data_IF_139265077093
#
_entry.id   IF_139265077093
#
_cell.length_a   1.000
_cell.length_b   1.000
_cell.length_c   1.000
_cell.angle_alpha   90.00
_cell.angle_beta   90.00
_cell.angle_gamma   90.00
#
_symmetry.space_group_name_H-M   'P 1'
#
loop_
_entity.id
_entity.type
_entity.pdbx_description
1 polymer ?
#
# COMPACT_ATOMS: atom_id res chain seq x y z
N UNK A 1 -71.29 71.95 -12.39
CA UNK A 1 -71.77 70.30 -12.76
C UNK A 1 -71.44 69.38 -12.96
N UNK A 2 -71.13 68.38 -11.52
CA UNK A 2 -70.28 66.93 -12.06
C UNK A 2 -68.96 66.60 -12.16
N UNK A 3 -68.41 66.32 -11.23
CA UNK A 3 -67.19 65.10 -11.06
C UNK A 3 -67.55 64.26 -11.32
N UNK A 4 -66.52 63.09 -10.73
CA UNK A 4 -64.78 62.44 -10.74
C UNK A 4 -64.84 60.79 -11.10
N UNK A 5 -63.64 60.67 -10.70
CA UNK A 5 -63.38 59.68 -11.14
C UNK A 5 -62.43 58.39 -11.99
N UNK A 6 -61.58 57.84 -11.89
CA UNK A 6 -60.52 57.39 -10.69
C UNK A 6 -59.49 55.81 -11.31
N UNK A 7 -58.57 56.02 -10.88
CA UNK A 7 -57.51 55.39 -11.26
C UNK A 7 -56.50 55.14 -10.31
N UNK A 8 -56.41 54.42 -9.35
CA UNK A 8 -55.30 54.15 -7.55
C UNK A 8 -54.24 53.86 -8.39
N UNK A 9 -53.32 54.36 -7.85
CA UNK A 9 -51.83 53.65 -7.86
C UNK A 9 -51.31 51.92 -7.72
N UNK A 10 -50.81 51.32 -8.62
CA UNK A 10 -50.35 49.70 -8.46
C UNK A 10 -49.36 50.00 -7.05
N UNK A 11 -49.95 48.97 -6.12
CA UNK A 11 -48.67 48.28 -5.04
C UNK A 11 -48.03 47.18 -5.62
N UNK A 12 -47.05 47.34 -5.95
CA UNK A 12 -45.66 46.48 -6.49
C UNK A 12 -44.43 46.75 -5.88
N UNK A 13 -44.05 47.22 -4.33
CA UNK A 13 -42.80 47.04 -4.22
C UNK A 13 -42.02 46.73 -3.29
N UNK A 14 -42.99 45.64 -2.56
CA UNK A 14 -42.23 44.84 -1.24
C UNK A 14 -41.76 43.58 -0.85
N UNK A 15 -42.23 42.88 -2.64
CA UNK A 15 -41.25 41.24 -2.75
C UNK A 15 -39.72 41.23 -2.66
N UNK A 16 -39.70 42.58 -3.89
CA UNK A 16 -38.23 42.18 -4.28
C UNK A 16 -37.05 42.69 -3.63
N UNK A 17 -37.37 43.39 -2.34
CA UNK A 17 -36.35 43.31 -1.30
C UNK A 17 -35.98 42.69 -0.46
N UNK A 18 -36.99 41.67 -0.03
CA UNK A 18 -36.73 40.23 0.85
C UNK A 18 -36.03 39.55 0.20
N UNK A 19 -36.58 39.15 -1.35
CA UNK A 19 -35.91 38.06 -2.22
C UNK A 19 -34.23 38.29 -2.08
N UNK A 20 -33.71 39.47 -2.38
CA UNK A 20 -32.43 39.19 -2.21
C UNK A 20 -31.86 39.65 -1.38
N UNK A 21 -32.38 40.18 0.35
CA UNK A 21 -31.63 39.86 1.64
C UNK A 21 -31.90 38.18 1.62
N UNK A 22 -32.60 37.21 1.33
CA UNK A 22 -32.33 36.13 1.75
C UNK A 22 -31.55 35.28 0.93
N UNK A 23 -31.37 35.30 -0.76
CA UNK A 23 -30.00 35.17 -1.67
C UNK A 23 -29.02 35.53 -0.94
N UNK A 24 -28.65 36.88 -0.65
CA UNK A 24 -27.40 37.35 0.15
C UNK A 24 -26.98 36.82 1.47
N UNK A 25 -28.29 36.42 2.34
CA UNK A 25 -27.85 35.74 3.68
C UNK A 25 -27.71 34.24 3.34
N UNK A 26 -27.97 33.22 2.27
CA UNK A 26 -27.72 32.20 1.75
C UNK A 26 -26.49 31.93 1.27
N UNK A 27 -26.12 33.00 0.63
CA UNK A 27 -24.33 33.03 -0.28
C UNK A 27 -23.66 33.03 1.08
N UNK A 28 -23.86 33.99 2.27
CA UNK A 28 -22.80 34.06 3.24
C UNK A 28 -22.93 32.90 4.09
N UNK A 29 -24.03 32.15 4.18
CA UNK A 29 -23.95 30.90 4.97
C UNK A 29 -23.04 29.69 4.51
N UNK A 30 -23.42 29.81 2.74
CA UNK A 30 -22.33 28.74 2.17
C UNK A 30 -21.30 29.19 2.49
N UNK A 31 -20.81 29.80 1.99
CA UNK A 31 -19.55 30.98 1.84
C UNK A 31 -19.09 30.32 3.16
N UNK A 32 -19.25 30.73 4.34
CA UNK A 32 -19.04 30.68 5.83
C UNK A 32 -19.05 28.81 5.73
N UNK A 33 -19.84 28.24 5.53
CA UNK A 33 -19.81 26.52 5.67
C UNK A 33 -18.96 26.16 4.41
N UNK A 34 -18.27 26.74 3.45
CA UNK A 34 -17.28 26.10 2.48
C UNK A 34 -16.02 26.48 3.18
N UNK A 35 -15.57 27.92 3.96
CA UNK A 35 -14.67 28.24 4.88
C UNK A 35 -14.30 27.22 5.85
N UNK A 36 -15.61 26.96 6.61
CA UNK A 36 -15.04 26.07 8.01
C UNK A 36 -15.07 24.60 7.38
N UNK A 37 -15.94 24.14 6.30
CA UNK A 37 -15.49 22.67 5.84
C UNK A 37 -13.99 22.36 5.00
N UNK A 38 -13.64 23.98 4.31
CA UNK A 38 -11.97 24.37 4.38
C UNK A 38 -10.87 23.57 5.53
N UNK A 39 -11.96 24.33 6.74
CA UNK A 39 -10.56 25.05 7.88
C UNK A 39 -11.11 23.39 8.62
N UNK A 40 -12.11 22.46 8.37
CA UNK A 40 -11.98 20.76 8.92
C UNK A 40 -11.02 20.05 8.07
N UNK A 41 -10.40 20.18 6.72
CA UNK A 41 -9.54 19.82 6.06
C UNK A 41 -8.61 20.13 6.97
N UNK A 42 -8.49 19.00 7.92
CA UNK A 42 -7.05 18.72 9.07
C UNK A 42 -5.87 18.45 7.91
N UNK A 43 -4.90 19.39 8.28
CA UNK A 43 -3.63 18.83 7.16
C UNK A 43 -3.64 17.41 7.15
N UNK A 44 -4.20 16.76 6.72
CA UNK A 44 -3.58 15.31 5.88
C UNK A 44 -2.68 14.67 7.19
N UNK A 45 -2.70 14.03 7.97
CA UNK A 45 -1.46 14.04 8.57
C UNK A 45 -0.45 13.16 7.77
N UNK A 46 0.55 14.12 7.53
CA UNK A 46 1.92 13.28 6.28
C UNK A 46 2.49 12.59 7.63
N UNK A 47 2.36 11.74 7.21
CA UNK A 47 2.59 10.35 8.12
C UNK A 47 4.32 10.58 7.85
N UNK A 48 5.02 11.26 9.25
CA UNK A 48 6.18 11.55 9.39
C UNK A 48 6.82 10.83 8.30
N UNK A 49 8.08 10.56 7.09
CA UNK A 49 8.06 9.85 6.25
C UNK A 49 9.49 9.27 7.11
N UNK A 50 9.00 8.47 8.11
CA UNK A 50 10.02 7.96 8.59
C UNK A 50 11.94 7.39 7.55
N UNK A 51 12.57 8.21 7.89
CA UNK A 51 13.49 7.45 6.65
C UNK A 51 14.63 7.16 7.81
N UNK A 52 15.31 5.37 7.27
CA UNK A 52 15.86 4.83 8.37
C UNK A 52 15.78 3.38 7.96
N UNK A 53 16.60 2.57 8.73
CA UNK A 53 16.72 0.78 8.58
C UNK A 53 15.35 1.13 9.46
N UNK A 54 15.06 -0.29 8.19
CA UNK A 54 13.39 -1.04 8.71
C UNK A 54 14.12 -2.19 9.56
N UNK A 55 13.36 -2.96 10.96
CA UNK A 55 13.25 -4.04 11.43
C UNK A 55 12.36 -5.36 10.61
N UNK A 56 12.79 -6.97 10.49
CA UNK A 56 11.63 -7.14 10.14
C UNK A 56 11.76 -8.81 10.87
N UNK A 57 11.25 -9.72 10.81
CA UNK A 57 11.25 -10.88 11.47
C UNK A 57 10.92 -12.04 9.99
N UNK A 58 11.21 -13.27 10.28
CA UNK A 58 11.00 -14.29 9.08
C UNK A 58 10.47 -14.91 9.77
N UNK A 59 8.99 -14.80 8.65
CA UNK A 59 7.82 -15.36 8.89
C UNK A 59 7.88 -17.21 8.29
N UNK A 60 8.35 -17.44 6.90
CA UNK A 60 8.78 -18.39 6.37
C UNK A 60 9.71 -18.15 5.38
N UNK A 61 10.41 -19.17 5.21
CA UNK A 61 11.10 -19.54 4.42
C UNK A 61 11.82 -20.65 3.69
N UNK A 62 12.36 -20.79 2.86
CA UNK A 62 12.27 -22.30 2.09
C UNK A 62 13.09 -22.40 0.45
N UNK A 63 13.48 -23.46 0.44
CA UNK A 63 13.79 -23.98 -0.88
C UNK A 63 13.33 -24.63 -1.72
N UNK A 64 12.05 -24.52 -1.55
CA UNK A 64 10.83 -25.45 -2.63
C UNK A 64 9.67 -24.66 -2.07
N UNK A 65 8.70 -24.28 -3.05
CA UNK A 65 7.01 -23.92 -2.77
C UNK A 65 6.56 -25.30 -3.42
N UNK A 66 5.63 -24.85 -3.24
CA UNK A 66 4.28 -26.41 -3.23
C UNK A 66 3.87 -26.04 -4.92
N UNK A 67 3.55 -24.69 -5.54
CA UNK A 67 3.06 -24.61 -6.80
C UNK A 67 4.86 -23.96 -7.69
N UNK A 68 4.42 -23.99 -8.90
CA UNK A 68 5.45 -23.15 -9.74
C UNK A 68 5.32 -22.05 -10.08
N UNK A 69 6.17 -20.86 -9.47
CA UNK A 69 6.17 -19.29 -9.46
C UNK A 69 7.13 -18.76 -10.25
N UNK A 70 7.26 -18.09 -11.14
CA UNK A 70 8.63 -17.07 -11.76
C UNK A 70 9.35 -15.84 -10.36
N UNK A 71 10.09 -15.44 -10.12
CA UNK A 71 10.81 -14.86 -9.67
C UNK A 71 9.46 -13.37 -9.73
N UNK A 72 9.21 -13.70 -8.38
CA UNK A 72 8.06 -12.71 -8.45
C UNK A 72 8.26 -11.80 -6.95
N UNK A 73 8.21 -10.36 -6.27
CA UNK A 73 7.99 -10.11 -5.19
C UNK A 73 6.02 -9.43 -4.59
N UNK A 74 6.24 -10.03 -3.67
CA UNK A 74 4.27 -9.36 -3.08
C UNK A 74 4.04 -8.75 -2.49
N UNK A 75 3.53 -7.29 -1.63
CA UNK A 75 3.33 -7.05 -0.73
C UNK A 75 1.92 -7.53 -0.01
N UNK A 76 1.69 -8.08 0.92
CA UNK A 76 0.39 -8.57 1.29
C UNK A 76 -0.01 -7.58 2.67
N UNK A 77 -1.37 -6.97 2.90
CA UNK A 77 -2.00 -6.43 3.41
C UNK A 77 -2.67 -6.99 4.60
N UNK A 78 -3.00 -7.88 4.37
CA UNK A 78 -4.20 -8.77 4.78
C UNK A 78 -4.11 -10.41 4.96
N UNK A 79 -4.62 -10.87 5.88
CA UNK A 79 -5.10 -12.54 5.90
C UNK A 79 -5.35 -12.60 4.70
N UNK A 80 -6.08 -12.52 3.75
CA UNK A 80 -7.02 -13.55 2.13
C UNK A 80 -5.74 -13.09 1.33
N UNK A 81 -4.71 -12.00 1.38
CA UNK A 81 -3.71 -12.03 0.56
C UNK A 81 -2.48 -13.17 0.88
N UNK A 82 -2.48 -12.97 2.46
CA UNK A 82 -1.58 -13.82 3.11
C UNK A 82 -1.74 -15.42 2.55
N UNK A 83 -3.31 -15.73 2.75
CA UNK A 83 -3.68 -17.01 2.67
C UNK A 83 -3.67 -17.68 1.30
N UNK A 84 -3.32 -16.66 0.35
CA UNK A 84 -3.19 -17.01 -1.39
C UNK A 84 -1.89 -17.40 -1.28
N UNK A 85 -1.03 -16.41 -0.90
CA UNK A 85 0.56 -16.97 -0.93
C UNK A 85 1.03 -18.18 -0.16
N UNK A 86 0.38 -18.30 0.69
CA UNK A 86 0.71 -19.42 1.87
C UNK A 86 0.37 -20.30 0.93
N UNK A 87 -0.77 -20.92 0.05
CA UNK A 87 -1.21 -21.86 -0.71
C UNK A 87 -0.06 -22.00 -1.74
N UNK A 88 0.69 -21.31 -2.19
CA UNK A 88 1.74 -21.32 -3.18
C UNK A 88 2.98 -21.94 -3.08
N UNK A 89 2.79 -21.94 -1.50
CA UNK A 89 4.52 -22.43 -0.55
C UNK A 89 3.74 -23.12 -0.25
N UNK A 90 3.01 -23.55 0.48
CA UNK A 90 2.59 -24.89 1.39
C UNK A 90 1.51 -25.97 0.88
N UNK A 91 1.02 -25.52 -0.07
CA UNK A 91 -0.37 -26.04 -0.79
C UNK A 91 -1.62 -25.79 -0.07
N UNK A 92 -2.88 -25.95 -0.82
CA UNK A 92 -4.70 -25.64 -0.62
C UNK A 92 -4.63 -26.00 0.55
N UNK A 93 -4.06 -26.86 1.88
CA UNK A 93 -4.54 -27.50 3.09
C UNK A 93 -3.52 -26.84 3.85
N UNK A 94 -2.47 -26.16 3.61
CA UNK A 94 -1.45 -25.52 4.72
C UNK A 94 -2.59 -24.18 5.21
N UNK A 95 -2.64 -23.95 6.54
CA UNK A 95 -2.74 -22.78 7.23
C UNK A 95 -1.90 -21.42 7.65
N UNK A 96 -2.36 -20.62 6.82
CA UNK A 96 -1.19 -19.38 7.06
C UNK A 96 -1.71 -19.15 8.85
N UNK A 97 -0.18 -18.58 9.27
CA UNK A 97 0.15 -17.94 10.55
C UNK A 97 -1.22 -17.12 10.91
N UNK A 98 -1.45 -16.72 12.12
CA UNK A 98 -2.38 -15.54 12.35
C UNK A 98 -1.30 -13.97 12.63
N UNK A 99 -1.73 -13.35 11.73
CA UNK A 99 -0.77 -11.52 11.51
C UNK A 99 -1.86 -10.89 12.13
N UNK A 100 -1.28 -10.03 12.97
CA UNK A 100 -1.53 -8.34 12.99
C UNK A 100 -1.25 -7.77 11.95
N UNK A 101 -2.48 -7.62 11.21
CA UNK A 101 -2.27 -6.75 9.77
C UNK A 101 -2.59 -4.87 10.09
N UNK A 102 -2.57 -4.94 11.28
CA UNK A 102 -2.81 -3.36 11.41
C UNK A 102 -1.79 -2.98 11.89
N UNK A 103 -0.74 -3.75 12.90
CA UNK A 103 0.81 -3.70 13.34
C UNK A 103 1.63 -3.95 11.70
N UNK A 104 1.67 -4.88 11.00
CA UNK A 104 2.84 -5.34 10.34
C UNK A 104 2.17 -5.57 8.66
N UNK A 105 2.61 -5.53 7.93
CA UNK A 105 2.33 -6.16 6.85
C UNK A 105 3.47 -7.38 5.94
N UNK A 106 3.49 -8.08 5.19
CA UNK A 106 4.51 -9.70 5.08
C UNK A 106 4.80 -8.71 3.78
N UNK A 107 6.14 -8.99 3.16
CA UNK A 107 7.13 -9.22 1.99
C UNK A 107 6.80 -10.61 1.93
N UNK A 108 6.84 -10.73 0.48
CA UNK A 108 7.03 -12.44 -0.08
C UNK A 108 8.19 -12.06 -1.05
N UNK A 109 9.09 -12.65 -1.37
CA UNK A 109 10.14 -12.82 -2.27
C UNK A 109 10.11 -14.20 -3.20
N UNK A 110 10.51 -14.42 -3.93
CA UNK A 110 10.04 -15.54 -4.88
C UNK A 110 11.43 -15.45 -5.57
N UNK A 111 12.13 -16.36 -6.02
CA UNK A 111 13.34 -16.02 -6.75
C UNK A 111 13.20 -17.18 -8.09
N UNK A 112 11.87 -18.06 -8.35
CA UNK A 112 11.84 -18.78 -9.68
C UNK A 112 12.53 -20.12 -9.50
N UNK A 113 12.16 -20.36 -10.42
CA UNK A 113 12.69 -22.11 -10.91
C UNK A 113 13.70 -22.25 -11.06
N UNK A 114 14.73 -22.59 -10.26
CA UNK A 114 16.26 -23.59 -10.74
C UNK A 114 16.19 -24.77 -10.98
N UNK A 115 17.09 -25.13 -11.92
CA UNK A 115 17.18 -26.50 -12.54
C UNK A 115 17.81 -27.35 -11.41
N UNK A 116 19.01 -26.75 -10.46
CA UNK A 116 19.76 -26.99 -9.55
C UNK A 116 19.71 -26.52 -8.13
N UNK A 117 19.94 -27.34 -6.90
CA UNK A 117 20.21 -27.00 -6.12
C UNK A 117 21.01 -25.82 -5.86
N UNK A 118 21.26 -25.33 -4.54
CA UNK A 118 22.48 -24.56 -3.99
C UNK A 118 22.03 -22.79 -3.99
N UNK A 119 20.88 -22.54 -4.73
CA UNK A 119 20.26 -20.91 -4.81
C UNK A 119 20.13 -20.90 -3.57
N UNK A 120 19.83 -19.46 -3.55
CA UNK A 120 19.07 -19.08 -1.94
C UNK A 120 18.47 -17.31 -2.56
N UNK A 121 17.66 -17.33 -1.34
CA UNK A 121 17.04 -15.64 -1.47
C UNK A 121 16.37 -15.11 -0.13
N UNK A 122 16.87 -14.18 0.11
CA UNK A 122 17.05 -13.28 1.50
C UNK A 122 17.22 -11.99 1.14
N UNK A 123 15.94 -11.39 2.31
CA UNK A 123 15.57 -10.05 2.78
C UNK A 123 17.15 -9.51 3.47
N UNK A 124 17.49 -8.84 2.66
CA UNK A 124 19.05 -8.45 3.48
C UNK A 124 18.85 -7.12 4.14
N UNK A 125 18.34 -6.07 3.67
CA UNK A 125 18.12 -4.83 4.31
C UNK A 125 16.13 -4.45 3.95
N UNK A 126 16.06 -3.79 4.55
CA UNK A 126 14.72 -2.51 4.85
C UNK A 126 14.91 -1.38 4.85
N UNK A 127 14.75 -0.48 4.19
CA UNK A 127 15.18 0.93 4.55
C UNK A 127 14.11 2.26 3.57
N UNK A 128 13.44 2.52 4.98
CA UNK A 128 12.66 3.78 4.22
C UNK A 128 13.41 4.75 3.73
N UNK A 129 13.08 5.18 2.62
CA UNK A 129 13.73 6.79 2.52
C UNK A 129 12.48 8.02 2.45
N UNK A 130 12.73 9.19 1.32
CA UNK A 130 11.79 9.68 1.07
C UNK A 130 10.73 9.70 -0.06
N UNK A 131 11.00 8.71 -0.64
CA UNK A 131 10.27 7.94 -1.96
C UNK A 131 9.56 7.00 -1.73
N UNK A 132 10.29 6.05 -0.56
CA UNK A 132 8.79 4.71 0.00
C UNK A 132 10.28 4.13 0.76
N UNK A 133 9.83 2.74 0.73
CA UNK A 133 10.13 1.85 1.28
C UNK A 133 11.08 0.94 -0.17
N UNK A 134 12.78 0.66 0.11
CA UNK A 134 13.26 0.02 -0.31
C UNK A 134 13.75 -1.51 0.31
N UNK A 135 13.36 -2.64 -0.40
CA UNK A 135 13.76 -4.17 0.11
C UNK A 135 14.85 -4.40 -0.80
N UNK A 136 15.87 -4.08 0.00
CA UNK A 136 17.29 -5.52 -0.67
C UNK A 136 17.01 -6.83 -1.13
N UNK A 137 17.00 -7.37 -1.82
CA UNK A 137 17.35 -8.84 -1.88
C UNK A 137 18.55 -9.20 -2.19
N UNK A 138 19.20 -10.38 -1.50
CA UNK A 138 20.15 -11.02 -1.91
C UNK A 138 20.35 -12.32 -2.31
N UNK A 139 20.60 -12.73 -3.58
CA UNK A 139 20.37 -14.01 -4.06
C UNK A 139 21.25 -14.73 -3.91
N UNK A 140 21.53 -15.80 -3.19
CA UNK A 140 22.73 -16.94 -3.39
C UNK A 140 22.81 -18.18 -5.08
N UNK A 141 24.14 -18.01 -5.28
CA UNK A 141 23.99 -18.82 -6.68
C UNK A 141 25.20 -19.79 -6.14
N UNK A 142 25.65 -21.06 -6.37
CA UNK A 142 26.80 -21.62 -6.28
C UNK A 142 27.76 -21.27 -7.33
N UNK A 143 28.96 -21.02 -7.02
CA UNK A 143 30.21 -20.92 -7.65
C UNK A 143 30.10 -21.66 -8.77
N UNK A 144 30.98 -20.76 -10.03
CA UNK A 144 31.90 -21.56 -11.03
C UNK A 144 32.42 -22.75 -10.50
N UNK A 145 32.31 -24.17 -10.88
CA UNK A 145 32.64 -25.21 -11.10
C UNK A 145 32.23 -26.34 -9.27
N UNK A 146 30.97 -25.40 -8.96
CA UNK A 146 29.94 -25.70 -8.34
C UNK A 146 29.38 -27.60 -9.34
N UNK A 147 29.56 -28.93 -8.15
CA UNK A 147 28.66 -29.47 -9.54
C UNK A 147 27.08 -29.68 -8.33
N UNK A 148 26.41 -28.72 -8.73
CA UNK A 148 24.97 -28.89 -7.99
C UNK A 148 24.26 -30.28 -8.92
N UNK A 149 23.46 -31.19 -7.73
CA UNK A 149 22.13 -32.31 -8.19
C UNK A 149 21.31 -31.11 -8.29
N UNK A 150 21.20 -32.02 -9.60
CA UNK A 150 19.76 -31.61 -10.16
C UNK A 150 18.39 -31.86 -9.75
N UNK A 151 17.97 -31.22 -9.15
CA UNK A 151 16.62 -30.86 -8.63
C UNK A 151 16.09 -29.53 -8.38
N UNK A 152 14.04 -29.88 -8.35
CA UNK A 152 13.79 -28.69 -8.70
C UNK A 152 14.07 -27.87 -7.55
N UNK A 153 14.54 -26.32 -7.87
CA UNK A 153 14.47 -25.54 -6.23
C UNK A 153 13.90 -24.76 -6.87
N UNK A 154 13.18 -23.73 -5.74
CA UNK A 154 12.28 -22.57 -5.89
C UNK A 154 12.90 -22.02 -4.27
N UNK A 155 13.70 -21.09 -4.31
CA UNK A 155 13.53 -20.47 -3.12
C UNK A 155 12.90 -19.25 -3.49
N UNK A 156 12.13 -19.14 -1.14
CA UNK A 156 11.19 -18.56 -1.24
C UNK A 156 11.86 -17.63 0.34
N UNK A 157 11.55 -16.24 0.37
CA UNK A 157 11.23 -15.98 1.86
C UNK A 157 9.79 -15.30 1.96
N UNK A 158 9.01 -15.16 3.41
CA UNK A 158 8.19 -14.23 3.86
C UNK A 158 8.97 -13.46 5.33
N UNK A 159 8.77 -11.95 5.27
CA UNK A 159 9.23 -11.77 6.32
C UNK A 159 8.17 -10.56 6.53
N UNK A 160 7.94 -10.49 8.00
CA UNK A 160 7.14 -9.39 8.40
C UNK A 160 8.08 -7.88 8.61
N UNK A 161 6.91 -6.81 8.48
CA UNK A 161 7.53 -5.55 8.70
C UNK A 161 6.63 -4.64 9.30
N UNK A 162 6.96 -3.49 9.66
CA UNK A 162 5.83 -2.84 10.49
C UNK A 162 5.19 -1.94 8.81
N UNK A 163 4.00 -1.40 8.93
CA UNK A 163 3.53 -1.24 7.54
C UNK A 163 4.16 0.10 7.01
N UNK A 164 4.03 0.19 5.62
CA UNK A 164 4.51 2.27 5.00
C UNK A 164 3.80 2.15 4.63
N UNK A 165 3.60 3.51 4.48
CA UNK A 165 2.44 4.30 3.30
C UNK A 165 2.77 4.44 2.04
N UNK A 166 4.27 4.60 2.22
CA UNK A 166 5.10 4.95 0.64
C UNK A 166 5.10 3.74 -0.31
N UNK A 167 5.58 4.31 -1.39
CA UNK A 167 5.72 3.11 -2.66
C UNK A 167 6.66 2.15 -1.71
N UNK A 168 6.69 1.07 -2.81
CA UNK A 168 7.74 0.02 -2.67
C UNK A 168 8.49 -0.31 -3.80
N UNK A 169 10.16 -0.42 -3.63
CA UNK A 169 10.60 -0.77 -4.51
C UNK A 169 11.89 -1.51 -4.24
N UNK A 170 12.33 -2.68 -4.69
CA UNK A 170 13.39 -3.50 -4.67
C UNK A 170 15.30 -3.12 -4.85
N UNK A 171 15.86 -3.62 -4.56
CA UNK A 171 16.89 -3.78 -5.30
C UNK A 171 17.85 -5.16 -5.01
N UNK A 172 18.29 -5.72 -6.12
CA UNK A 172 18.74 -7.18 -5.72
C UNK A 172 19.97 -7.20 -6.55
N UNK A 173 21.21 -8.25 -5.38
CA UNK A 173 22.10 -8.42 -5.10
C UNK A 173 22.58 -9.91 -5.66
N UNK A 174 23.86 -10.21 -5.76
CA UNK A 174 23.79 -11.74 -5.89
C UNK A 174 25.15 -11.87 -5.48
N UNK A 175 25.21 -13.32 -4.55
CA UNK A 175 26.62 -13.63 -3.67
C UNK A 175 26.97 -15.17 -4.80
N UNK A 176 28.14 -15.12 -4.98
CA UNK A 176 28.34 -16.81 -5.18
C UNK A 176 28.84 -17.35 -4.28
N UNK A 177 28.47 -18.59 -3.46
CA UNK A 177 28.75 -19.39 -2.16
C UNK A 177 29.39 -20.40 -2.80
N UNK A 178 30.56 -20.64 -2.19
CA UNK A 178 31.39 -22.10 -2.52
C UNK A 178 30.61 -23.08 -1.81
N UNK A 179 31.36 -24.14 -2.56
CA UNK A 179 30.63 -25.56 -2.93
C UNK A 179 31.08 -26.49 -1.30
N UNK A 180 30.50 -26.33 -0.42
CA UNK A 180 30.74 -26.89 0.80
C UNK A 180 29.98 -28.44 0.79
#
# INVERSE_FOLDING_TARGET
MHGPAFGGPVRVYTEGMRTKLVILLACVALIALGAYLLTQQEPEKRAAVHTGPVTWDVLAEGTSTAQTIDRKNYRLRNSEELASVWEIVHGPKAKPPVVDFDKHEVLAVFDGPHATNGYGIAVSRIADTEEGRVVTITHTAPEKGCEPKRVAFRPYQLVLVAPTQGALSHTDETVAIDCK
#
